data_IF_760152322363
#
_entry.id   IF_760152322363
#
_cell.length_a   1.000
_cell.length_b   1.000
_cell.length_c   1.000
_cell.angle_alpha   90.00
_cell.angle_beta   90.00
_cell.angle_gamma   90.00
#
_symmetry.space_group_name_H-M   'P 1'
#
loop_
_entity.id
_entity.type
_entity.pdbx_description
1 polymer ?
#
# COMPACT_ATOMS: atom_id res chain seq x y z
N UNK A 1 -9.22 6.00 0.86
CA UNK A 1 -8.38 6.71 2.49
C UNK A 1 -7.50 5.62 2.85
N UNK A 2 -6.50 5.51 3.84
CA UNK A 2 -5.73 4.13 4.56
C UNK A 2 -6.53 4.73 5.92
N UNK A 3 -7.22 4.91 6.24
CA UNK A 3 -8.04 5.05 7.83
C UNK A 3 -7.91 6.13 8.46
N UNK A 4 -6.52 6.48 8.11
CA UNK A 4 -6.34 8.32 8.27
C UNK A 4 -7.16 9.42 8.19
N UNK A 5 -7.08 10.29 8.97
CA UNK A 5 -7.63 11.93 8.58
C UNK A 5 -7.21 12.62 7.28
N UNK A 6 -7.33 13.30 6.49
CA UNK A 6 -6.91 14.19 5.86
C UNK A 6 -6.46 15.47 6.56
N UNK A 7 -5.50 16.30 6.45
CA UNK A 7 -4.60 17.25 7.02
C UNK A 7 -4.32 18.15 5.54
N UNK A 8 -5.17 18.94 4.34
CA UNK A 8 -4.89 19.31 3.12
C UNK A 8 -4.85 21.15 3.53
N UNK A 9 -3.66 21.49 2.89
CA UNK A 9 -3.51 22.84 3.44
C UNK A 9 -3.39 23.69 1.67
N UNK A 10 -3.25 24.47 1.49
CA UNK A 10 -2.91 25.50 0.15
C UNK A 10 -1.78 25.33 -0.32
N UNK A 11 -0.70 24.52 -0.28
CA UNK A 11 0.61 24.80 -0.60
C UNK A 11 0.48 23.64 -1.35
N UNK A 12 -0.27 22.20 -0.40
CA UNK A 12 -0.17 20.84 -1.12
C UNK A 12 -0.85 21.01 -2.13
N UNK A 13 -2.41 21.57 -2.00
CA UNK A 13 -3.30 21.88 -3.44
C UNK A 13 -2.72 22.62 -4.61
N UNK A 14 -1.95 23.78 -4.59
CA UNK A 14 -0.90 24.20 -5.61
C UNK A 14 0.01 23.17 -6.00
N UNK A 15 0.27 22.43 -5.57
CA UNK A 15 1.73 21.84 -6.21
C UNK A 15 1.02 20.74 -6.54
N UNK A 16 -0.30 20.01 -6.15
CA UNK A 16 -1.10 19.52 -7.19
C UNK A 16 -1.92 19.97 -8.69
N UNK A 17 -1.70 21.11 -8.97
CA UNK A 17 -2.16 22.14 -10.20
C UNK A 17 -3.75 22.84 -9.70
N UNK A 18 -3.97 23.04 -8.47
CA UNK A 18 -4.91 23.63 -8.18
C UNK A 18 -4.87 25.12 -8.46
N UNK A 19 -6.19 25.43 -8.73
CA UNK A 19 -6.38 26.83 -9.21
C UNK A 19 -5.92 27.59 -7.60
N UNK A 20 -5.38 29.13 -7.39
CA UNK A 20 -5.22 29.81 -5.90
C UNK A 20 -6.43 29.84 -4.83
N UNK A 21 -7.09 30.06 -5.80
CA UNK A 21 -8.63 30.48 -5.23
C UNK A 21 -9.09 29.11 -4.55
N UNK A 22 -8.74 28.12 -5.41
CA UNK A 22 -9.70 26.41 -4.96
C UNK A 22 -8.90 26.06 -3.76
N UNK A 23 -7.34 26.33 -3.58
CA UNK A 23 -6.10 25.50 -3.21
C UNK A 23 -6.60 26.25 -1.80
N UNK A 24 -7.21 27.24 -1.88
CA UNK A 24 -7.33 27.57 -0.21
C UNK A 24 -8.38 27.71 0.58
N UNK A 25 -9.94 27.36 -0.74
CA UNK A 25 -10.81 26.96 0.12
C UNK A 25 -11.31 25.21 0.40
N UNK A 26 -10.48 24.49 -0.99
CA UNK A 26 -10.80 22.88 -1.23
C UNK A 26 -10.38 22.35 1.08
N UNK A 27 -9.43 22.96 1.33
CA UNK A 27 -8.94 22.63 3.06
C UNK A 27 -10.59 22.49 3.82
N UNK A 28 -11.02 23.36 3.85
CA UNK A 28 -12.61 23.55 4.60
C UNK A 28 -13.51 22.13 4.17
N UNK A 29 -13.06 21.67 3.05
CA UNK A 29 -14.70 20.44 2.52
C UNK A 29 -13.35 19.33 2.77
N UNK A 30 -12.60 18.99 2.39
CA UNK A 30 -11.56 18.31 2.07
C UNK A 30 -11.20 17.65 3.67
N UNK A 31 -10.70 18.44 4.65
CA UNK A 31 -10.19 18.21 5.81
C UNK A 31 -11.10 17.28 6.87
N UNK A 32 -10.59 16.21 7.01
CA UNK A 32 -11.10 15.49 8.33
C UNK A 32 -10.48 15.31 9.60
N UNK A 33 -9.08 15.98 9.59
CA UNK A 33 -8.51 15.82 11.03
C UNK A 33 -9.14 17.29 11.74
N UNK A 34 -10.26 16.91 12.20
CA UNK A 34 -10.86 17.99 13.47
C UNK A 34 -10.16 17.42 15.01
N UNK A 35 -10.34 18.41 16.10
CA UNK A 35 -10.24 17.55 17.40
C UNK A 35 -11.17 16.27 17.95
N UNK A 36 -10.08 15.18 18.22
CA UNK A 36 -11.39 14.07 18.40
C UNK A 36 -11.09 13.23 17.24
N UNK A 37 -10.69 13.50 15.81
CA UNK A 37 -11.18 12.76 14.20
C UNK A 37 -9.71 12.57 14.02
N UNK A 38 -8.63 12.49 14.81
CA UNK A 38 -6.95 11.53 14.57
C UNK A 38 -6.92 10.63 14.88
N UNK A 39 -8.05 9.80 16.14
CA UNK A 39 -8.06 8.41 16.35
C UNK A 39 -8.89 7.81 15.11
N UNK A 40 -8.11 6.36 15.12
CA UNK A 40 -8.83 5.41 13.80
C UNK A 40 -10.38 5.13 15.16
N UNK A 41 -11.51 5.10 13.69
CA UNK A 41 -12.92 4.37 14.30
C UNK A 41 -12.19 2.99 14.82
N UNK A 42 -13.14 2.78 15.57
CA UNK A 42 -12.77 1.11 16.55
C UNK A 42 -13.59 0.09 15.86
N UNK A 43 -13.88 0.74 14.65
CA UNK A 43 -15.19 -0.31 13.82
C UNK A 43 -13.56 -1.06 12.68
N UNK A 44 -12.24 -0.17 12.94
CA UNK A 44 -11.59 -0.63 11.48
C UNK A 44 -10.96 -2.15 12.78
N UNK A 45 -10.43 -3.16 11.86
CA UNK A 45 -9.68 -4.08 12.51
C UNK A 45 -8.59 -4.82 11.91
N UNK A 46 -8.79 -4.32 10.29
CA UNK A 46 -7.73 -4.85 9.83
C UNK A 46 -7.31 -3.62 8.46
N UNK A 47 -6.43 -2.98 8.19
CA UNK A 47 -5.95 -1.89 6.64
C UNK A 47 -5.33 -2.95 6.21
N UNK A 48 -5.57 -2.63 4.67
CA UNK A 48 -5.03 -2.76 3.09
C UNK A 48 -4.80 -2.02 2.43
N UNK A 49 -4.14 -1.94 2.08
CA UNK A 49 -3.76 -0.95 0.85
C UNK A 49 -2.94 -0.99 -0.37
N UNK A 50 -3.22 -0.22 -1.09
CA UNK A 50 -2.47 -0.87 -2.66
C UNK A 50 -2.30 0.67 -3.42
N UNK A 51 -0.87 0.72 -3.21
CA UNK A 51 0.10 2.38 -3.74
C UNK A 51 -1.23 3.37 -2.90
N UNK A 52 -1.34 3.46 -1.82
CA UNK A 52 -1.77 4.24 -0.93
C UNK A 52 -1.22 5.31 -1.58
N UNK A 53 -2.03 6.95 -1.62
CA UNK A 53 -1.65 8.01 -2.11
C UNK A 53 -1.65 9.44 -1.06
N UNK A 54 -1.08 10.33 -1.28
CA UNK A 54 -0.79 11.29 -0.32
C UNK A 54 0.43 11.75 0.89
N UNK A 55 1.25 10.52 0.55
CA UNK A 55 2.63 10.77 1.70
C UNK A 55 3.29 11.61 0.92
N UNK A 56 3.64 11.54 -0.09
CA UNK A 56 4.63 12.78 -1.31
C UNK A 56 3.84 14.48 -0.51
N UNK A 57 2.96 14.45 -0.32
CA UNK A 57 1.87 15.46 0.29
C UNK A 57 1.92 16.11 1.53
N UNK A 58 2.20 14.85 2.09
CA UNK A 58 2.02 15.14 3.93
C UNK A 58 0.37 15.11 3.93
N UNK A 59 -0.53 14.77 3.26
CA UNK A 59 -1.92 14.95 3.47
C UNK A 59 -2.56 13.88 4.68
N UNK A 60 -1.66 13.12 5.34
CA UNK A 60 -1.93 12.85 6.60
C UNK A 60 -1.16 13.22 8.04
N UNK A 61 -1.86 13.90 8.69
CA UNK A 61 -0.91 14.29 10.08
C UNK A 61 -0.53 12.56 10.60
N UNK A 62 1.55 13.42 11.03
CA UNK A 62 1.70 12.23 11.78
C UNK A 62 0.99 11.60 13.18
N UNK A 63 0.33 12.40 13.79
CA UNK A 63 -0.95 11.88 15.16
C UNK A 63 -1.81 11.09 14.45
N UNK A 64 -2.75 11.31 12.65
CA UNK A 64 -3.44 10.41 12.13
C UNK A 64 -2.66 9.00 12.25
N UNK A 65 -1.55 8.70 11.39
CA UNK A 65 -0.82 7.64 11.19
C UNK A 65 -0.44 7.17 12.25
N UNK A 66 -0.14 7.60 13.61
CA UNK A 66 0.13 6.33 14.33
C UNK A 66 -0.65 5.98 15.22
N UNK A 67 -1.67 6.85 15.39
CA UNK A 67 -3.62 6.34 15.42
C UNK A 67 -3.75 5.12 14.91
N UNK A 68 -3.22 4.99 13.91
CA UNK A 68 -3.00 3.67 13.23
C UNK A 68 -3.04 2.44 13.83
N UNK A 69 -3.27 2.14 14.60
CA UNK A 69 -2.65 0.82 15.17
C UNK A 69 -3.14 -0.47 14.83
N UNK A 70 -4.10 -0.77 14.47
CA UNK A 70 -4.79 -1.70 13.68
C UNK A 70 -3.92 -3.03 12.36
N UNK A 71 -3.60 -4.24 12.23
CA UNK A 71 -2.47 -5.02 11.56
C UNK A 71 -3.01 -3.93 9.77
N UNK A 72 -1.77 -3.91 9.64
CA UNK A 72 -1.81 -3.44 8.14
C UNK A 72 -0.87 -3.46 7.31
N UNK A 73 -1.25 -3.89 6.03
CA UNK A 73 -1.15 -4.66 4.88
C UNK A 73 -0.52 -3.24 3.88
N UNK A 74 0.59 -2.71 3.58
CA UNK A 74 0.62 -2.03 2.52
C UNK A 74 1.54 -2.76 1.03
N UNK A 75 1.01 -2.63 0.14
CA UNK A 75 1.48 -3.02 -1.09
C UNK A 75 1.35 -1.92 -2.12
N UNK A 76 2.68 -2.06 -2.83
CA UNK A 76 3.48 -0.80 -3.57
C UNK A 76 4.61 -1.78 -4.79
N UNK A 77 4.73 -0.37 -5.94
CA UNK A 77 5.59 -0.53 -6.96
C UNK A 77 6.57 0.43 -6.28
N UNK A 78 7.70 0.13 -6.48
CA UNK A 78 9.13 0.75 -6.18
C UNK A 78 9.09 2.27 -7.15
N UNK A 79 8.53 1.95 -8.50
CA UNK A 79 8.75 2.84 -9.46
C UNK A 79 7.43 4.28 -9.48
N UNK A 80 6.34 4.15 -8.47
CA UNK A 80 5.36 4.36 -8.29
C UNK A 80 5.74 5.93 -8.85
N UNK A 81 5.05 6.34 -9.95
CA UNK A 81 5.39 8.12 -10.25
C UNK A 81 3.53 8.86 -9.93
N UNK A 82 2.92 8.04 -9.28
CA UNK A 82 1.75 8.39 -9.20
C UNK A 82 1.55 8.74 -7.10
N UNK A 83 1.68 8.30 -6.63
CA UNK A 83 1.90 8.09 -5.05
C UNK A 83 3.59 8.11 -4.65
N UNK A 84 4.56 8.39 -5.37
CA UNK A 84 5.41 8.29 -5.37
C UNK A 84 6.05 6.87 -4.08
N UNK A 85 7.16 6.54 -4.29
CA UNK A 85 7.72 5.09 -3.39
C UNK A 85 8.43 5.51 -2.03
N UNK A 86 9.41 6.27 -2.24
CA UNK A 86 10.33 6.35 -0.83
C UNK A 86 9.68 7.53 -0.12
N UNK A 87 9.13 8.35 -0.79
CA UNK A 87 8.61 9.80 0.16
C UNK A 87 7.03 9.88 0.58
N UNK A 88 6.40 8.76 -0.57
CA UNK A 88 4.88 8.52 -0.68
C UNK A 88 4.97 7.08 0.30
N UNK A 89 4.57 6.07 -0.31
CA UNK A 89 4.03 5.05 0.29
C UNK A 89 4.96 4.01 1.32
N UNK A 90 6.23 4.39 0.99
CA UNK A 90 7.18 4.05 2.08
C UNK A 90 6.90 4.73 3.03
N UNK A 91 7.25 5.86 3.18
CA UNK A 91 6.70 6.84 4.50
C UNK A 91 5.46 6.86 5.25
N UNK A 92 3.99 6.19 4.44
CA UNK A 92 2.73 5.85 4.81
C UNK A 92 3.36 4.57 6.05
N UNK A 93 3.69 3.75 5.49
CA UNK A 93 4.29 2.55 6.09
C UNK A 93 5.29 2.92 7.51
N UNK A 94 6.08 3.61 7.28
CA UNK A 94 6.55 3.67 8.39
C UNK A 94 5.89 4.95 9.34
N UNK A 95 4.84 5.77 9.43
CA UNK A 95 4.45 6.36 10.18
C UNK A 95 3.15 5.47 10.92
N UNK A 96 3.00 4.57 10.09
CA UNK A 96 1.46 3.46 10.41
C UNK A 96 2.11 3.20 12.17
N UNK A 97 1.51 3.15 13.18
CA UNK A 97 1.41 3.00 14.34
C UNK A 97 1.02 1.73 14.93
N UNK A 98 0.78 0.51 13.97
CA UNK A 98 0.71 -0.80 13.88
C UNK A 98 1.85 -1.51 14.67
N UNK A 99 2.08 -2.13 15.59
CA UNK A 99 2.75 -3.25 15.79
C UNK A 99 2.88 -4.62 14.71
N UNK A 100 1.79 -4.62 13.82
CA UNK A 100 1.59 -5.46 13.12
C UNK A 100 1.37 -5.04 11.42
N UNK A 101 2.31 -4.69 11.53
CA UNK A 101 2.62 -3.99 9.47
C UNK A 101 3.46 -4.25 8.62
N UNK A 102 3.17 -4.79 7.50
CA UNK A 102 4.06 -5.65 6.35
C UNK A 102 3.72 -4.92 5.09
N UNK A 103 4.80 -4.42 4.59
CA UNK A 103 4.76 -4.43 3.24
C UNK A 103 5.37 -4.94 2.29
N UNK A 104 4.86 -4.96 1.26
CA UNK A 104 5.22 -5.71 0.10
C UNK A 104 5.34 -4.90 -1.29
N UNK A 105 6.04 -4.81 -1.87
CA UNK A 105 7.33 -3.98 -2.88
C UNK A 105 7.38 -4.87 -4.25
N UNK A 106 7.16 -4.53 -5.43
CA UNK A 106 6.86 -5.20 -6.60
C UNK A 106 7.74 -4.34 -7.47
N UNK A 107 9.59 -4.73 -7.61
CA UNK A 107 10.29 -4.20 -8.33
C UNK A 107 10.27 -3.93 -9.28
N UNK A 108 10.82 -2.95 -9.68
CA UNK A 108 10.21 -1.98 -11.37
C UNK A 108 8.76 -1.93 -11.83
N UNK A 109 7.87 -1.82 -10.91
CA UNK A 109 6.50 -2.22 -10.71
C UNK A 109 6.55 -0.39 -10.36
N UNK A 110 5.17 0.23 -11.72
CA UNK A 110 4.85 1.50 -11.28
C UNK A 110 3.09 1.24 -10.19
N UNK A 111 2.31 2.12 -10.57
CA UNK A 111 0.92 2.41 -9.96
C UNK A 111 0.15 1.18 -9.67
N UNK A 112 0.03 0.99 -11.00
CA UNK A 112 -1.22 -0.19 -11.36
C UNK A 112 -1.13 -1.65 -10.63
N UNK A 113 -0.72 -1.66 -9.51
CA UNK A 113 -0.31 -3.41 -8.63
C UNK A 113 -1.61 -4.19 -8.58
N UNK A 114 -2.45 -3.26 -8.41
CA UNK A 114 -4.03 -4.54 -8.46
C UNK A 114 -4.97 -3.82 -9.68
N UNK A 115 -4.75 -3.46 -10.66
CA UNK A 115 -5.73 -3.62 -11.97
C UNK A 115 -6.11 -4.69 -12.40
N UNK A 116 -7.50 -5.02 -12.29
CA UNK A 116 -8.48 -5.59 -13.05
C UNK A 116 -8.21 -5.44 -14.61
N UNK A 117 -8.17 -6.61 -15.49
CA UNK A 117 -8.57 -6.35 -16.96
C UNK A 117 -9.27 -5.67 -17.56
N UNK A 118 -8.56 -5.14 -18.28
CA UNK A 118 -8.88 -3.40 -19.07
C UNK A 118 -10.31 -3.94 -20.02
N UNK A 119 -11.14 -2.99 -19.60
CA UNK A 119 -12.74 -3.32 -20.38
C UNK A 119 -11.93 -2.95 -21.98
N UNK A 120 -12.98 -3.04 -22.66
CA UNK A 120 -12.67 -3.25 -24.44
C UNK A 120 -12.51 -1.35 -24.49
N UNK A 121 -13.59 -0.91 -23.95
CA UNK A 121 -13.40 0.74 -23.82
C UNK A 121 -11.94 1.40 -23.75
N UNK A 122 -11.35 0.75 -22.75
CA UNK A 122 -10.05 1.29 -22.24
C UNK A 122 -8.89 1.02 -23.48
N UNK A 123 -9.00 0.18 -24.71
CA UNK A 123 -8.21 -0.06 -25.98
C UNK A 123 -8.16 0.89 -26.81
N UNK A 124 -9.50 2.11 -26.47
CA UNK A 124 -9.55 3.38 -27.68
C UNK A 124 -8.78 4.48 -27.77
N UNK A 125 -7.87 4.55 -26.39
CA UNK A 125 -6.71 5.76 -26.39
C UNK A 125 -5.77 4.68 -25.60
N UNK A 126 -4.56 5.17 -25.52
CA UNK A 126 -3.42 4.73 -24.78
C UNK A 126 -3.76 5.38 -23.13
N UNK A 127 -4.71 6.88 -23.19
CA UNK A 127 -4.49 6.86 -21.81
C UNK A 127 -5.21 6.08 -20.80
N UNK A 128 -6.53 5.95 -21.26
CA UNK A 128 -7.68 5.00 -20.54
C UNK A 128 -6.44 3.59 -20.11
N UNK A 129 -5.95 3.08 -21.45
CA UNK A 129 -5.40 1.65 -21.22
C UNK A 129 -4.15 1.76 -20.27
N UNK A 130 -3.51 3.06 -19.99
CA UNK A 130 -2.64 3.22 -19.11
C UNK A 130 -2.87 2.98 -17.62
N UNK A 131 -4.24 3.14 -17.00
CA UNK A 131 -4.99 2.96 -16.13
C UNK A 131 -5.26 1.32 -15.61
N UNK A 132 -4.65 0.32 -16.46
CA UNK A 132 -4.76 -0.88 -16.62
C UNK A 132 -3.57 -1.97 -16.82
N UNK A 133 -2.81 -0.44 -16.75
CA UNK A 133 -1.23 -1.67 -17.60
C UNK A 133 -0.01 -1.71 -16.57
N UNK A 134 0.65 -2.68 -16.61
CA UNK A 134 1.65 -2.53 -15.67
C UNK A 134 2.68 -3.20 -16.51
N UNK A 135 3.77 -2.27 -16.65
CA UNK A 135 4.59 -2.38 -17.77
C UNK A 135 6.01 -3.10 -17.53
N UNK A 136 5.63 -3.13 -15.73
CA UNK A 136 7.04 -4.69 -16.07
C UNK A 136 6.50 -6.07 -15.00
N UNK A 137 4.87 -5.96 -14.84
CA UNK A 137 4.50 -7.38 -14.77
C UNK A 137 3.55 -7.16 -15.29
N UNK A 138 3.07 -9.13 -15.28
CA UNK A 138 1.89 -9.76 -15.84
C UNK A 138 1.29 -9.46 -14.68
N UNK A 139 -0.28 -8.57 -14.75
CA UNK A 139 -0.90 -8.39 -14.18
C UNK A 139 -1.82 -9.57 -13.18
N UNK A 140 -1.59 -10.19 -14.27
CA UNK A 140 -2.74 -11.81 -13.38
C UNK A 140 -1.54 -12.35 -12.46
N UNK A 141 0.48 -12.16 -12.36
CA UNK A 141 0.98 -12.54 -11.50
C UNK A 141 0.65 -12.20 -10.26
N UNK A 142 0.59 -10.47 -10.37
CA UNK A 142 0.74 -10.15 -9.30
C UNK A 142 -1.25 -9.89 -8.59
N UNK A 143 -1.65 -9.96 -9.00
CA UNK A 143 -3.37 -10.27 -9.04
C UNK A 143 -3.37 -11.30 -7.94
N UNK A 144 -2.37 -12.78 -8.40
CA UNK A 144 -2.04 -14.30 -7.52
C UNK A 144 -1.59 -13.63 -6.30
N UNK A 145 -0.26 -13.10 -6.15
CA UNK A 145 0.72 -12.67 -4.89
C UNK A 145 -0.52 -12.15 -4.67
N UNK A 146 -1.10 -10.94 -4.60
CA UNK A 146 -1.87 -9.83 -3.80
C UNK A 146 -3.16 -10.35 -2.93
N UNK A 147 -3.90 -12.08 -4.02
CA UNK A 147 -4.89 -12.59 -3.08
C UNK A 147 -4.03 -13.38 -2.27
N UNK A 148 -3.18 -14.45 -2.35
CA UNK A 148 -2.05 -14.92 -1.95
C UNK A 148 -2.21 -14.25 -0.34
N UNK A 149 -1.41 -12.82 -0.68
CA UNK A 149 -1.03 -12.29 0.83
C UNK A 149 -2.19 -11.83 1.13
N UNK A 150 -3.11 -11.11 0.26
CA UNK A 150 -4.18 -10.76 1.51
C UNK A 150 -5.29 -12.11 2.13
N UNK A 151 -5.34 -13.02 1.71
CA UNK A 151 -5.57 -14.26 2.51
C UNK A 151 -5.39 -14.43 3.64
N UNK A 152 -4.09 -14.52 3.48
CA UNK A 152 -3.04 -15.15 4.91
C UNK A 152 -3.11 -13.89 5.83
N UNK A 153 -3.16 -12.55 5.36
CA UNK A 153 -3.20 -11.41 6.13
C UNK A 153 -5.07 -11.34 7.04
N UNK A 154 -6.07 -11.85 6.32
CA UNK A 154 -6.99 -11.61 6.91
C UNK A 154 -7.55 -12.90 7.91
N UNK A 155 -7.07 -13.95 7.52
CA UNK A 155 -7.22 -15.45 8.07
C UNK A 155 -6.49 -14.87 9.64
N UNK A 156 -5.09 -14.42 9.20
CA UNK A 156 -4.40 -14.27 10.79
C UNK A 156 -5.27 -13.52 11.59
N UNK A 157 -5.21 -12.22 11.03
CA UNK A 157 -5.63 -10.79 11.42
C UNK A 157 -6.90 -11.07 12.24
N UNK A 158 -8.05 -11.36 10.93
CA UNK A 158 -9.14 -10.97 10.93
C UNK A 158 -10.27 -11.90 11.68
N UNK A 159 -9.71 -13.53 10.91
CA UNK A 159 -10.11 -14.37 12.40
C UNK A 159 -9.60 -14.78 13.32
N UNK A 160 -8.23 -14.60 13.50
CA UNK A 160 -7.64 -14.75 14.25
C UNK A 160 -7.26 -16.57 14.14
N UNK A 161 -7.09 -16.84 12.81
CA UNK A 161 -6.42 -18.23 12.70
C UNK A 161 -4.86 -18.16 12.73
N UNK A 162 -4.33 -18.95 13.75
CA UNK A 162 -3.29 -18.51 14.36
C UNK A 162 -2.38 -19.49 13.33
N UNK A 163 -2.88 -20.67 12.92
CA UNK A 163 -2.48 -21.46 12.22
C UNK A 163 -2.29 -21.00 10.84
N UNK A 164 -2.61 -19.88 10.36
CA UNK A 164 -2.76 -19.18 9.34
C UNK A 164 -1.81 -18.32 9.24
N UNK A 165 -1.05 -17.59 10.26
CA UNK A 165 -0.08 -16.63 10.31
C UNK A 165 1.60 -17.27 9.71
N UNK A 166 1.38 -18.51 9.60
CA UNK A 166 2.48 -18.86 9.19
C UNK A 166 2.86 -18.40 7.67
N UNK A 167 1.70 -17.76 7.04
CA UNK A 167 1.65 -17.61 5.85
C UNK A 167 2.08 -16.22 5.55
N UNK A 168 2.31 -15.44 6.15
CA UNK A 168 2.73 -14.12 6.37
C UNK A 168 4.36 -14.34 6.63
N UNK A 169 5.10 -13.39 6.29
CA UNK A 169 6.37 -13.24 6.28
C UNK A 169 6.69 -12.87 7.99
N UNK A 170 6.94 -13.63 8.84
CA UNK A 170 8.23 -12.71 10.12
C UNK A 170 9.43 -12.44 9.61
N UNK A 171 9.94 -11.50 10.50
CA UNK A 171 11.28 -10.67 10.18
C UNK A 171 12.76 -12.09 9.95
N UNK A 172 12.44 -12.83 10.42
CA UNK A 172 13.50 -14.21 10.08
C UNK A 172 13.60 -14.38 8.63
N UNK A 173 12.17 -14.73 8.57
CA UNK A 173 12.20 -15.37 6.90
C UNK A 173 12.44 -14.39 5.71
N UNK A 174 12.57 -12.95 5.79
CA UNK A 174 12.67 -11.91 5.37
C UNK A 174 13.85 -11.85 5.16
N UNK A 175 14.50 -12.02 6.62
CA UNK A 175 16.47 -11.36 6.26
C UNK A 175 16.95 -12.77 5.63
N UNK A 176 16.36 -13.98 5.37
CA UNK A 176 16.93 -15.09 5.07
C UNK A 176 17.01 -15.02 3.36
N UNK A 177 15.30 -14.44 3.19
CA UNK A 177 15.13 -14.52 1.60
C UNK A 177 15.85 -13.41 1.48
N UNK A 178 15.85 -12.34 1.61
CA UNK A 178 17.04 -11.22 1.00
C UNK A 178 18.42 -11.17 0.68
N UNK A 179 18.83 -12.50 1.85
CA UNK A 179 20.41 -12.85 2.07
C UNK A 179 20.79 -13.86 0.81
N UNK A 180 19.42 -14.45 0.62
CA UNK A 180 19.91 -15.46 0.17
C UNK A 180 19.87 -16.09 -1.66
N UNK A 181 21.15 -16.28 -1.93
CA UNK A 181 21.18 -16.47 -3.41
C UNK A 181 19.85 -17.81 -3.31
N UNK A 182 19.44 -17.37 -4.46
CA UNK A 182 18.02 -17.74 -4.90
C UNK A 182 17.95 -19.36 -4.88
N UNK A 183 18.06 -20.24 -4.28
CA UNK A 183 18.04 -21.47 -4.30
C UNK A 183 16.52 -21.58 -4.35
N UNK A 184 15.87 -22.63 -5.19
CA UNK A 184 14.76 -23.23 -5.21
C UNK A 184 13.94 -23.53 -4.28
N UNK A 185 14.18 -23.07 -2.92
CA UNK A 185 13.49 -22.99 -1.79
C UNK A 185 12.05 -21.42 -1.36
N UNK A 186 10.95 -22.61 -1.21
CA UNK A 186 9.86 -21.43 -1.04
C UNK A 186 10.65 -20.38 0.42
N UNK A 187 10.01 -19.39 0.62
CA UNK A 187 10.87 -18.37 1.48
C UNK A 187 9.80 -18.64 2.89
N UNK A 188 8.99 -19.02 2.94
CA UNK A 188 7.67 -19.10 3.64
C UNK A 188 6.74 -20.15 3.18
N UNK A 189 6.27 -20.42 4.37
CA UNK A 189 5.22 -21.79 3.66
C UNK A 189 4.23 -21.25 2.82
N UNK A 190 3.60 -21.43 1.69
CA UNK A 190 2.68 -21.70 0.90
C UNK A 190 3.42 -19.95 0.04
N UNK A 191 4.18 -19.39 -0.02
CA UNK A 191 4.92 -18.36 -0.91
C UNK A 191 6.01 -19.36 -1.08
N UNK A 192 5.64 -19.22 -2.83
CA UNK A 192 6.36 -19.75 -3.83
C UNK A 192 7.69 -19.05 -3.93
N UNK A 193 9.00 -19.57 -4.28
CA UNK A 193 10.12 -19.15 -4.61
C UNK A 193 10.09 -18.03 -5.84
N UNK A 194 9.24 -18.89 -7.11
CA UNK A 194 8.82 -17.88 -8.16
C UNK A 194 7.80 -16.68 -7.89
N UNK A 195 7.46 -16.71 -7.11
CA UNK A 195 6.66 -15.45 -6.72
C UNK A 195 7.53 -14.31 -6.14
N UNK A 196 8.43 -14.76 -5.65
CA UNK A 196 9.16 -13.69 -4.72
C UNK A 196 10.59 -13.21 -5.73
N UNK A 197 10.52 -14.23 -6.75
CA UNK A 197 11.34 -12.96 -7.97
C UNK A 197 10.96 -11.57 -7.83
N UNK A 198 12.07 -10.36 -7.57
CA UNK A 198 11.49 -8.83 -7.90
C UNK A 198 10.43 -8.53 -6.99
N UNK A 199 10.45 -9.37 -5.65
CA UNK A 199 9.65 -8.49 -4.35
C UNK A 199 10.65 -8.40 -3.35
N UNK A 200 9.98 -7.14 -2.91
CA UNK A 200 11.06 -7.02 -1.56
C UNK A 200 9.49 -6.83 -0.33
N UNK A 201 9.83 -7.17 0.61
CA UNK A 201 9.35 -7.51 1.96
C UNK A 201 9.87 -6.59 3.03
N UNK A 202 8.77 -5.80 3.79
CA UNK A 202 9.49 -5.36 4.99
C UNK A 202 7.79 -5.51 6.18
N UNK A 203 8.89 -6.19 6.95
CA UNK A 203 7.59 -5.72 8.52
C UNK A 203 8.54 -5.29 10.04
N UNK A 204 7.59 -4.60 10.09
CA UNK A 204 7.86 -3.86 11.80
C UNK A 204 6.82 -4.19 12.60
#
# INVERSE_FOLDING_TARGET
>A
TIGACYDFNAEQLKKIGAPAIIASLLPLRLNSCYAGREQLDSRWKAIQVFAPWGGELNVHSAQAMEAMTVPTLVVAGDQDNTSGFENGVKKLFQQTGSEHKYMMVYENARHNIAAHPAPAAAFDTDFELGHYVEPSWKIETINRVNKHMSLAFLDCHIKQDNARCQYLPNRESIEQYQGADMQYSDPWPGFKHLWGSGITFYRQ
#
